data_IF_934877645039
#
_entry.id   IF_934877645039
#
_cell.length_a   1.000
_cell.length_b   1.000
_cell.length_c   1.000
_cell.angle_alpha   90.00
_cell.angle_beta   90.00
_cell.angle_gamma   90.00
#
_symmetry.space_group_name_H-M   'P 1'
#
loop_
_entity.id
_entity.type
_entity.pdbx_description
1 polymer ?
#
# COMPACT_ATOMS: atom_id res chain seq x y z
N UNK A 1 14.36 -0.69 -0.52
CA UNK A 1 13.14 -1.10 -0.46
C UNK A 1 11.96 -0.63 -1.27
N UNK A 2 11.44 0.32 -0.78
CA UNK A 2 10.36 1.24 -0.82
C UNK A 2 10.59 1.47 -2.32
N UNK A 3 11.83 1.71 -2.99
CA UNK A 3 12.08 2.14 -4.49
C UNK A 3 11.97 1.03 -5.87
N UNK A 4 12.19 -0.23 -4.83
CA UNK A 4 11.51 -1.46 -5.89
C UNK A 4 9.82 -1.58 -6.05
N UNK A 5 9.55 -0.82 -4.84
CA UNK A 5 8.10 -1.15 -4.67
C UNK A 5 7.41 0.12 -5.71
N UNK A 6 8.29 1.07 -5.60
CA UNK A 6 7.94 1.90 -6.27
C UNK A 6 8.45 1.83 -8.47
N UNK A 7 9.14 1.35 -8.51
CA UNK A 7 9.56 1.09 -9.80
C UNK A 7 8.48 -0.49 -10.29
N UNK A 8 7.95 -1.32 -9.57
CA UNK A 8 6.95 -2.21 -9.63
C UNK A 8 5.93 -1.53 -9.15
N UNK A 9 5.73 -0.65 -9.28
CA UNK A 9 3.99 0.00 -8.66
C UNK A 9 2.84 -0.74 -8.77
N UNK A 10 2.91 -0.98 -10.06
CA UNK A 10 1.66 -1.90 -10.62
C UNK A 10 1.50 -3.20 -10.61
N UNK A 11 2.50 -4.25 -10.27
CA UNK A 11 3.18 -5.28 -9.49
C UNK A 11 2.67 -5.26 -8.69
N UNK A 12 3.23 -4.54 -7.75
CA UNK A 12 2.61 -4.53 -5.99
C UNK A 12 1.00 -4.62 -5.91
N UNK A 13 0.88 -3.35 -6.36
CA UNK A 13 -1.11 -3.09 -6.07
C UNK A 13 -1.65 -4.46 -6.55
N UNK A 14 -1.56 -4.84 -7.80
CA UNK A 14 -1.89 -6.28 -8.21
C UNK A 14 -1.55 -7.58 -7.12
N UNK A 15 -0.71 -7.96 -6.95
CA UNK A 15 -0.38 -8.66 -5.99
C UNK A 15 -1.25 -8.21 -4.57
N UNK A 16 -1.07 -6.95 -3.93
CA UNK A 16 -1.71 -6.51 -2.55
C UNK A 16 -2.92 -6.85 -2.68
N UNK A 17 -4.02 -6.36 -3.99
CA UNK A 17 -5.33 -6.60 -4.12
C UNK A 17 -5.92 -8.41 -4.60
N UNK A 18 -5.52 -8.91 -4.72
CA UNK A 18 -5.00 -10.52 -4.89
C UNK A 18 -5.01 -11.61 -3.33
N UNK A 19 -3.89 -10.53 -2.64
CA UNK A 19 -3.67 -10.96 -1.10
C UNK A 19 -4.78 -10.64 -0.31
N UNK A 20 -5.36 -9.68 -0.33
CA UNK A 20 -6.51 -8.89 0.58
C UNK A 20 -7.86 -9.50 0.27
N UNK A 21 -7.76 -9.82 -1.31
CA UNK A 21 -8.96 -10.67 -1.59
C UNK A 21 -9.25 -12.35 -1.50
N UNK A 22 -8.16 -12.76 -0.87
CA UNK A 22 -8.08 -14.15 -1.10
C UNK A 22 -9.35 -14.74 -0.33
N UNK A 23 -9.75 -14.51 -0.16
CA UNK A 23 -10.95 -15.37 0.56
C UNK A 23 -11.83 -15.77 -0.44
N UNK A 24 -12.14 -14.77 -1.32
CA UNK A 24 -13.26 -14.91 -2.69
C UNK A 24 -12.07 -16.17 -3.24
N UNK A 25 -10.97 -15.98 -3.73
CA UNK A 25 -10.12 -16.75 -4.24
C UNK A 25 -10.42 -18.52 -3.83
N UNK A 26 -10.28 -18.47 -2.72
CA UNK A 26 -10.06 -19.50 -1.67
C UNK A 26 -11.56 -20.21 -2.04
N UNK A 27 -12.35 -19.44 -1.43
CA UNK A 27 -14.15 -20.23 -1.72
C UNK A 27 -14.40 -20.47 -2.92
N UNK A 28 -13.85 -20.00 -4.26
CA UNK A 28 -14.28 -20.46 -5.55
C UNK A 28 -13.42 -21.79 -5.94
N UNK A 29 -12.14 -21.99 -4.97
CA UNK A 29 -11.79 -22.96 -5.22
C UNK A 29 -11.60 -24.28 -4.32
N UNK A 30 -13.10 -23.85 -3.56
CA UNK A 30 -13.84 -24.91 -2.67
C UNK A 30 -12.76 -25.30 -1.51
N UNK A 31 -11.42 -24.03 -1.32
CA UNK A 31 -10.24 -25.30 -0.27
C UNK A 31 -11.16 -24.60 0.84
N UNK A 32 -11.23 -25.97 1.61
CA UNK A 32 -12.46 -25.85 2.81
C UNK A 32 -11.24 -26.34 4.48
N UNK A 33 -12.00 -26.28 5.38
CA UNK A 33 -10.53 -26.59 6.78
C UNK A 33 -9.52 -26.38 7.16
N UNK A 34 -8.65 -26.71 7.77
CA UNK A 34 -7.76 -25.80 8.40
C UNK A 34 -6.86 -24.92 7.59
N UNK A 35 -6.14 -25.29 5.99
CA UNK A 35 -5.61 -25.06 5.22
C UNK A 35 -6.42 -24.03 4.88
N UNK A 36 -7.78 -23.31 4.21
CA UNK A 36 -8.57 -22.10 4.18
C UNK A 36 -8.05 -21.49 5.38
N UNK A 37 -8.03 -21.76 6.72
CA UNK A 37 -8.00 -20.34 7.68
C UNK A 37 -5.87 -20.53 7.92
N UNK A 38 -5.25 -21.64 7.17
CA UNK A 38 -3.58 -21.24 6.57
C UNK A 38 -3.37 -20.14 6.04
N UNK A 39 -4.30 -20.25 5.04
CA UNK A 39 -4.01 -19.72 3.45
C UNK A 39 -3.94 -18.12 3.71
N UNK A 40 -5.61 -17.77 4.41
CA UNK A 40 -6.20 -16.81 4.41
C UNK A 40 -5.62 -16.02 5.53
N UNK A 41 -5.19 -16.53 6.54
CA UNK A 41 -3.87 -15.65 7.63
C UNK A 41 -2.69 -15.14 7.01
N UNK A 42 -1.77 -16.21 6.38
CA UNK A 42 -0.90 -15.82 5.23
C UNK A 42 -0.83 -14.58 4.67
N UNK A 43 -1.66 -14.79 3.55
CA UNK A 43 -2.22 -14.06 2.49
C UNK A 43 -2.60 -12.23 3.77
N UNK A 44 -3.10 -12.19 4.31
CA UNK A 44 -3.44 -11.01 5.32
C UNK A 44 -2.52 -10.47 6.41
N UNK A 45 -1.36 -11.47 6.46
CA UNK A 45 0.06 -11.45 7.45
C UNK A 45 0.90 -10.58 5.79
N UNK A 46 0.63 -10.96 4.02
CA UNK A 46 1.35 -10.31 3.90
C UNK A 46 1.21 -8.95 3.28
N UNK A 47 -0.49 -8.93 3.30
CA UNK A 47 -1.09 -7.46 2.58
C UNK A 47 -0.38 -6.91 4.11
N UNK A 48 -0.53 -7.41 4.96
CA UNK A 48 -0.12 -6.08 6.67
C UNK A 48 1.04 -6.01 6.23
N UNK A 49 2.06 -5.92 6.01
CA UNK A 49 3.70 -6.14 5.66
C UNK A 49 3.84 -4.85 4.69
N UNK A 50 2.88 -5.50 3.50
CA UNK A 50 2.80 -4.29 2.29
C UNK A 50 2.05 -2.66 2.75
N UNK A 51 1.02 -2.94 3.90
CA UNK A 51 0.70 -2.18 4.53
C UNK A 51 1.76 -0.88 5.35
N UNK A 52 1.98 -2.07 6.03
CA UNK A 52 3.54 -1.38 7.20
C UNK A 52 4.44 -0.78 6.86
N UNK A 53 5.05 -1.30 5.32
CA UNK A 53 6.11 -0.86 4.99
C UNK A 53 6.10 0.50 3.83
N UNK A 54 4.63 0.47 3.70
CA UNK A 54 3.91 2.18 3.05
C UNK A 54 3.83 3.18 4.35
N UNK A 55 3.15 2.83 5.24
CA UNK A 55 2.97 3.24 6.82
C UNK A 55 4.86 3.70 7.12
N UNK A 56 5.98 3.55 7.54
CA UNK A 56 6.88 3.77 7.58
C UNK A 56 7.76 4.73 6.90
N UNK A 57 7.15 4.72 5.33
CA UNK A 57 7.74 5.51 4.03
C UNK A 57 6.84 6.57 4.19
N UNK A 58 5.92 6.73 4.97
CA UNK A 58 5.03 7.93 5.22
C UNK A 58 5.35 8.63 6.18
N UNK A 59 5.93 7.71 7.36
CA UNK A 59 6.65 8.37 8.63
C UNK A 59 7.59 8.98 8.52
N UNK A 60 8.74 8.12 7.61
CA UNK A 60 10.36 8.74 7.50
C UNK A 60 10.12 10.01 6.00
N UNK A 61 9.40 10.00 5.71
CA UNK A 61 9.26 11.64 4.13
C UNK A 61 8.38 12.12 5.39
N UNK A 62 9.15 13.29 4.51
CA UNK A 62 8.26 14.84 5.12
C UNK A 62 7.08 14.81 3.84
N UNK A 63 6.08 14.59 3.68
CA UNK A 63 4.75 14.32 2.59
C UNK A 63 3.56 15.19 2.74
N UNK A 64 3.82 16.20 1.91
CA UNK A 64 3.00 17.06 2.19
C UNK A 64 1.52 16.56 2.83
N UNK A 65 0.59 17.14 4.02
CA UNK A 65 -0.60 16.45 4.58
C UNK A 65 -0.27 15.14 5.70
N UNK A 66 1.15 15.01 6.06
CA UNK A 66 1.27 13.67 6.43
C UNK A 66 0.16 13.09 7.54
N UNK A 67 -0.42 14.30 8.50
CA UNK A 67 -1.67 13.40 9.08
C UNK A 67 -2.55 13.51 8.49
N UNK A 68 -3.17 13.86 7.39
CA UNK A 68 -4.16 13.65 6.30
C UNK A 68 -4.35 12.13 5.50
N UNK A 69 -2.84 11.95 5.45
CA UNK A 69 -2.23 10.51 4.48
C UNK A 69 -2.42 9.65 6.02
N UNK A 70 -1.91 9.20 7.06
CA UNK A 70 -1.79 8.48 7.73
C UNK A 70 -3.25 8.17 8.41
N UNK A 71 -4.12 9.34 9.02
CA UNK A 71 -5.47 9.43 9.30
C UNK A 71 -6.20 8.62 8.05
N UNK A 72 -6.01 8.81 6.83
CA UNK A 72 -6.75 7.85 5.70
C UNK A 72 -6.60 6.46 5.59
N UNK A 73 -5.17 6.27 5.80
CA UNK A 73 -4.66 5.15 6.06
C UNK A 73 -5.39 3.96 7.70
N UNK A 74 -6.31 4.87 7.92
CA UNK A 74 -7.11 4.06 9.16
C UNK A 74 -8.36 4.01 8.60
N UNK A 75 -8.63 4.76 8.04
CA UNK A 75 -10.44 5.17 7.25
C UNK A 75 -10.71 4.29 5.89
N UNK A 76 -9.46 4.19 5.06
CA UNK A 76 -9.23 3.95 3.72
C UNK A 76 -8.61 2.98 4.10
N UNK A 77 -8.07 2.22 4.89
CA UNK A 77 -6.80 0.87 4.59
C UNK A 77 -6.16 0.40 3.51
N UNK A 78 -7.13 -0.15 2.77
CA UNK A 78 -7.82 -0.93 1.95
C UNK A 78 -7.06 -0.30 0.49
N UNK A 79 -6.97 1.35 0.00
CA UNK A 79 -7.06 2.05 -1.08
C UNK A 79 -5.96 3.20 -0.70
N UNK A 80 -5.58 3.74 0.99
CA UNK A 80 -4.33 4.25 1.15
C UNK A 80 -2.91 3.75 0.47
N UNK A 81 -2.49 2.24 0.71
CA UNK A 81 -1.16 1.83 0.49
C UNK A 81 -1.17 1.81 -1.24
N UNK A 82 -2.08 1.95 -2.36
CA UNK A 82 -2.13 1.78 -3.53
C UNK A 82 -2.15 3.34 -3.86
N UNK A 83 -2.68 4.34 -3.31
CA UNK A 83 -2.96 5.73 -3.42
C UNK A 83 -1.69 6.16 -3.61
N UNK A 84 -1.12 5.84 -2.48
CA UNK A 84 0.11 6.76 -1.66
C UNK A 84 1.42 6.20 -2.71
N UNK A 85 1.45 4.72 -3.51
CA UNK A 85 2.57 4.28 -4.19
C UNK A 85 2.52 4.77 -5.46
N UNK A 86 1.31 5.55 -6.32
CA UNK A 86 0.69 6.75 -7.35
C UNK A 86 1.08 7.68 -7.22
N UNK A 87 1.06 8.01 -5.85
CA UNK A 87 0.68 9.51 -5.56
C UNK A 87 2.15 10.07 -5.16
N UNK A 88 2.78 9.48 -4.64
CA UNK A 88 3.99 9.68 -4.37
C UNK A 88 5.12 10.55 -4.98
N UNK A 89 5.30 10.06 -6.28
CA UNK A 89 6.08 11.06 -7.21
C UNK A 89 5.78 12.58 -7.11
N UNK A 90 4.58 12.86 -7.25
CA UNK A 90 3.71 13.71 -7.44
C UNK A 90 3.66 14.68 -6.03
N UNK A 91 4.13 14.16 -4.87
CA UNK A 91 4.16 14.57 -3.62
C UNK A 91 6.13 15.39 -3.59
N UNK A 92 6.62 15.21 -4.09
CA UNK A 92 7.65 14.53 -4.18
C UNK A 92 7.99 15.83 -5.04
N UNK A 93 7.89 15.72 -6.65
CA UNK A 93 7.84 16.86 -7.49
C UNK A 93 7.27 18.61 -6.78
N UNK A 94 5.93 18.01 -6.46
CA UNK A 94 5.43 19.57 -5.73
C UNK A 94 6.51 20.46 -4.58
N UNK A 95 7.40 19.69 -4.36
CA UNK A 95 8.29 20.39 -3.48
C UNK A 95 9.40 21.41 -3.84
N UNK A 96 9.84 20.38 -5.18
CA UNK A 96 10.84 20.97 -6.24
C UNK A 96 10.51 22.08 -7.33
N UNK A 97 9.50 22.02 -7.49
CA UNK A 97 8.61 23.07 -8.32
C UNK A 97 8.59 24.64 -7.31
N UNK A 98 7.99 24.10 -5.99
CA UNK A 98 7.58 25.34 -5.06
C UNK A 98 8.93 26.12 -4.92
N UNK A 99 9.95 25.71 -4.81
CA UNK A 99 11.25 26.43 -4.72
C UNK A 99 11.70 27.19 -5.74
N UNK A 100 11.62 26.65 -7.46
CA UNK A 100 11.29 27.30 -8.60
C UNK A 100 11.51 28.45 -9.23
N UNK A 101 10.04 28.82 -7.89
CA UNK A 101 8.98 29.88 -8.34
C UNK A 101 9.46 31.45 -7.40
N UNK A 102 10.06 31.03 -6.52
CA UNK A 102 10.40 31.92 -5.82
C UNK A 102 12.07 32.62 -6.04
N UNK A 103 12.72 31.96 -6.59
CA UNK A 103 14.48 32.37 -7.53
C UNK A 103 13.93 32.54 -8.90
#
# INVERSE_FOLDING_TARGET
MIEFFLRHKLVVTVFYYLFWGNSFILHILSISGDTFLLLNILCKLLAFFIWLVVLVDMMKYKIKDKTFWVLSMIFISFFTPVVYLYRRENLFNLKQNRFRSFL
#
